data_IF_302268649273
#
_entry.id   IF_302268649273
#
_cell.length_a   1.000
_cell.length_b   1.000
_cell.length_c   1.000
_cell.angle_alpha   90.00
_cell.angle_beta   90.00
_cell.angle_gamma   90.00
#
_symmetry.space_group_name_H-M   'P 1'
#
loop_
_entity.id
_entity.type
_entity.pdbx_description
1 polymer ?
#
# COMPACT_ATOMS: atom_id res chain seq x y z
N UNK A 1 7.65 -8.86 7.43
CA UNK A 1 6.52 -8.64 6.49
C UNK A 1 6.45 -10.48 5.65
N UNK A 2 5.39 -10.80 6.01
CA UNK A 2 4.69 -11.64 4.87
C UNK A 2 3.35 -11.96 4.14
N UNK A 3 4.00 -11.82 3.01
CA UNK A 3 2.39 -11.85 1.98
C UNK A 3 2.27 -13.65 1.86
N UNK A 4 1.04 -13.61 2.26
CA UNK A 4 0.11 -14.98 1.89
C UNK A 4 -0.67 -15.14 0.93
N UNK A 5 -0.62 -14.00 0.29
CA UNK A 5 -1.86 -13.86 -0.82
C UNK A 5 -2.01 -12.80 -1.75
N UNK A 6 -1.57 -12.55 -3.22
CA UNK A 6 -1.90 -11.76 -4.12
C UNK A 6 -3.07 -12.31 -5.00
N UNK A 7 -4.00 -11.69 -5.13
CA UNK A 7 -5.19 -11.98 -6.28
C UNK A 7 -5.72 -10.76 -7.26
N UNK A 8 -5.49 -10.97 -8.52
CA UNK A 8 -6.53 -9.68 -9.03
C UNK A 8 -8.08 -10.34 -8.84
N UNK A 9 -9.00 -9.02 -8.31
CA UNK A 9 -9.97 -8.98 -8.13
C UNK A 9 -10.73 -8.06 -9.32
N UNK A 10 -11.46 -9.07 -10.21
CA UNK A 10 -12.23 -8.74 -11.81
C UNK A 10 -13.62 -8.24 -11.55
N UNK A 11 -14.24 -7.48 -12.40
CA UNK A 11 -15.39 -6.64 -12.38
C UNK A 11 -15.93 -6.12 -11.07
N UNK A 12 -16.96 -6.08 -10.48
CA UNK A 12 -17.62 -5.45 -9.54
C UNK A 12 -16.92 -6.31 -8.50
N UNK A 13 -16.16 -6.12 -7.52
CA UNK A 13 -16.18 -6.91 -6.04
C UNK A 13 -16.55 -6.57 -5.38
N UNK A 14 -16.12 -7.08 -4.09
CA UNK A 14 -16.53 -7.28 -2.54
C UNK A 14 -16.03 -5.84 -1.95
N UNK A 15 -15.74 -4.44 -2.73
CA UNK A 15 -15.02 -3.20 -2.43
C UNK A 15 -15.66 -2.07 -3.79
N UNK A 16 -15.50 -2.40 -4.38
CA UNK A 16 -15.38 -1.41 -5.87
C UNK A 16 -15.98 -2.17 -6.95
N UNK A 17 -16.07 -1.55 -8.05
CA UNK A 17 -16.86 -1.55 -9.24
C UNK A 17 -15.66 -1.62 -10.30
N UNK A 18 -14.53 -1.42 -9.64
CA UNK A 18 -12.75 -1.46 -10.83
C UNK A 18 -12.33 -2.59 -11.09
N UNK A 19 -11.65 -2.77 -11.50
CA UNK A 19 -10.61 -3.77 -11.68
C UNK A 19 -9.30 -3.42 -10.05
N UNK A 20 -9.37 -4.54 -8.78
CA UNK A 20 -8.24 -4.32 -7.96
C UNK A 20 -7.67 -5.37 -7.78
N UNK A 21 -6.61 -4.79 -7.15
CA UNK A 21 -5.14 -5.54 -6.44
C UNK A 21 -5.72 -6.41 -4.99
N UNK A 22 -5.95 -7.35 -4.24
CA UNK A 22 -6.00 -7.56 -3.42
C UNK A 22 -4.48 -8.48 -2.81
N UNK A 23 -4.19 -8.08 -1.64
CA UNK A 23 -2.95 -8.81 -1.21
C UNK A 23 -3.36 -8.37 0.68
N UNK A 24 -2.64 -10.51 1.13
CA UNK A 24 -3.24 -10.42 2.13
C UNK A 24 -1.66 -10.65 2.83
N UNK A 25 -1.00 -9.19 3.64
CA UNK A 25 0.18 -9.14 4.31
C UNK A 25 -0.03 -8.74 5.56
N UNK A 26 1.15 -10.02 6.43
CA UNK A 26 1.04 -10.50 7.88
C UNK A 26 2.32 -9.12 8.06
N UNK A 27 2.20 -8.24 9.03
CA UNK A 27 3.47 -7.33 9.48
C UNK A 27 3.56 -7.73 11.05
N UNK A 28 5.14 -7.82 11.00
CA UNK A 28 5.37 -7.67 12.25
C UNK A 28 4.99 -5.95 13.46
N UNK A 29 5.35 -6.33 14.38
CA UNK A 29 5.10 -4.96 15.54
C UNK A 29 6.01 -3.85 14.59
N UNK A 30 7.14 -3.79 14.91
CA UNK A 30 8.15 -3.31 14.17
C UNK A 30 7.85 -2.53 12.79
N UNK A 31 6.97 -3.43 11.94
CA UNK A 31 6.55 -3.33 10.24
C UNK A 31 5.42 -2.16 10.49
N UNK A 32 4.84 -1.85 11.60
CA UNK A 32 3.71 -1.26 12.26
C UNK A 32 3.68 -0.26 12.21
N UNK A 33 5.08 0.48 13.05
CA UNK A 33 5.56 1.70 12.28
C UNK A 33 6.14 2.08 11.75
N UNK A 34 6.10 3.01 10.62
CA UNK A 34 7.23 3.31 9.73
C UNK A 34 8.62 4.17 9.95
N UNK A 35 7.86 5.08 10.94
CA UNK A 35 9.12 6.08 11.78
C UNK A 35 9.91 5.28 12.29
N UNK A 36 9.96 3.77 12.38
CA UNK A 36 11.05 2.93 13.60
C UNK A 36 11.72 2.59 12.15
N UNK A 37 11.31 2.53 10.83
CA UNK A 37 12.29 2.08 9.40
C UNK A 37 12.83 3.09 9.49
N UNK A 38 14.02 3.81 9.24
CA UNK A 38 14.95 4.36 8.44
C UNK A 38 15.34 4.39 7.24
N UNK A 39 14.94 5.68 6.67
CA UNK A 39 14.78 5.59 5.09
C UNK A 39 13.46 4.76 4.45
N UNK A 40 12.80 4.48 4.83
CA UNK A 40 11.81 3.79 4.50
C UNK A 40 11.29 4.94 3.45
N UNK A 41 10.55 5.93 3.77
CA UNK A 41 10.12 6.25 2.98
C UNK A 41 10.62 7.08 1.45
N UNK A 42 11.51 7.58 1.82
CA UNK A 42 13.02 7.54 0.65
C UNK A 42 12.95 6.68 -0.37
N UNK A 43 13.38 5.30 -0.09
CA UNK A 43 13.69 4.21 -0.83
C UNK A 43 12.19 4.17 -1.32
N UNK A 44 10.87 3.70 -0.78
CA UNK A 44 9.14 3.85 -1.45
C UNK A 44 9.54 4.71 -2.53
N UNK A 45 9.65 6.28 -2.55
CA UNK A 45 9.37 6.90 -2.91
C UNK A 45 10.45 7.26 -4.68
N UNK A 46 11.51 6.23 -4.30
CA UNK A 46 12.42 6.17 -5.56
C UNK A 46 11.70 4.90 -6.40
N UNK A 47 11.32 4.26 -5.77
CA UNK A 47 10.18 2.80 -6.70
C UNK A 47 8.94 3.34 -7.66
N UNK A 48 8.72 4.45 -6.49
CA UNK A 48 7.57 4.82 -6.65
C UNK A 48 7.20 6.84 -7.05
N UNK A 49 8.03 6.96 -7.77
CA UNK A 49 8.42 8.57 -7.95
C UNK A 49 6.97 9.37 -7.64
N UNK A 50 5.77 8.62 -8.43
CA UNK A 50 4.56 9.42 -8.00
C UNK A 50 3.93 9.03 -6.97
N UNK A 51 3.76 8.37 -5.65
CA UNK A 51 3.08 7.68 -4.63
C UNK A 51 3.01 9.05 -4.44
N UNK A 52 1.66 9.37 -3.65
CA UNK A 52 1.00 10.70 -3.10
C UNK A 52 1.89 10.13 -1.79
N UNK A 53 1.26 11.29 -0.97
CA UNK A 53 1.13 10.83 0.71
C UNK A 53 0.66 9.76 1.09
N UNK A 54 1.20 9.07 1.77
CA UNK A 54 0.83 7.86 2.66
C UNK A 54 -0.06 8.20 3.92
N UNK A 55 0.00 9.33 4.31
CA UNK A 55 -0.68 10.01 4.99
C UNK A 55 -1.83 10.17 4.71
N UNK A 56 -3.33 9.54 4.93
CA UNK A 56 -4.46 10.37 4.38
C UNK A 56 -5.16 11.17 5.21
N UNK A 57 -5.70 12.22 4.96
CA UNK A 57 -6.32 13.40 5.75
C UNK A 57 -7.01 13.36 6.55
N UNK A 58 -6.38 13.62 7.63
CA UNK A 58 -7.22 13.47 9.28
C UNK A 58 -6.90 12.01 9.82
N UNK A 59 -5.64 11.52 9.41
CA UNK A 59 -5.45 10.38 10.17
C UNK A 59 -3.95 10.80 11.01
N UNK A 60 -4.41 10.54 12.28
CA UNK A 60 -3.41 11.08 13.60
C UNK A 60 -2.72 10.12 13.71
N UNK A 61 -2.86 8.81 13.36
CA UNK A 61 -1.95 7.67 14.11
C UNK A 61 -0.56 7.68 13.30
N UNK A 62 0.18 6.33 13.84
CA UNK A 62 1.11 6.00 13.16
C UNK A 62 1.37 5.35 11.28
N UNK A 63 2.12 6.09 10.88
CA UNK A 63 2.16 5.53 9.40
C UNK A 63 2.56 3.90 9.33
N UNK A 64 1.99 3.15 9.12
CA UNK A 64 2.11 1.78 8.88
C UNK A 64 2.60 1.47 7.82
N UNK A 65 2.91 0.05 7.81
CA UNK A 65 3.43 -0.51 6.52
C UNK A 65 2.16 -1.06 5.49
N UNK A 66 0.60 -1.27 6.15
CA UNK A 66 -0.08 -0.97 5.11
C UNK A 66 -0.64 0.21 4.11
N UNK A 67 -0.15 1.14 5.09
CA UNK A 67 -0.79 2.42 4.21
C UNK A 67 0.51 2.33 2.78
N UNK A 68 1.57 2.13 3.08
CA UNK A 68 3.01 2.23 2.00
C UNK A 68 2.21 1.34 0.82
N UNK A 69 1.20 -0.19 1.61
CA UNK A 69 1.16 -0.68 0.52
C UNK A 69 0.31 -0.68 -0.09
N UNK A 70 -1.21 -0.45 0.08
CA UNK A 70 -1.97 0.52 -0.08
C UNK A 70 -1.81 1.61 -1.46
N UNK A 71 -0.81 2.39 -1.16
CA UNK A 71 -0.51 3.67 -1.70
C UNK A 71 0.80 3.27 -2.70
N UNK A 72 1.33 1.86 -2.64
CA UNK A 72 2.04 1.32 -4.12
C UNK A 72 1.01 0.42 -4.54
N UNK A 73 0.22 -0.59 -4.29
CA UNK A 73 -0.70 -1.08 -4.98
C UNK A 73 -1.63 -0.18 -6.01
N UNK A 74 -1.89 0.59 -5.17
CA UNK A 74 -3.26 2.15 -6.26
C UNK A 74 -1.70 2.65 -7.11
N UNK A 75 -0.90 3.05 -7.10
CA UNK A 75 0.00 3.28 -8.11
C UNK A 75 0.27 2.18 -9.70
N UNK A 76 0.49 0.91 -9.07
CA UNK A 76 0.75 -0.01 -9.55
C UNK A 76 -0.51 -0.55 -10.45
N UNK A 77 -1.96 0.08 -10.05
CA UNK A 77 -3.24 -0.28 -10.74
C UNK A 77 -3.07 0.80 -11.95
N UNK A 78 -2.47 2.25 -10.97
CA UNK A 78 -2.89 3.09 -12.26
C UNK A 78 -1.70 2.89 -13.26
N UNK A 79 -0.64 2.62 -13.45
CA UNK A 79 0.16 2.08 -14.10
C UNK A 79 0.15 1.27 -15.09
N UNK A 80 -1.08 0.27 -14.59
CA UNK A 80 -1.07 -1.14 -15.74
C UNK A 80 -2.72 -0.42 -16.11
N UNK A 81 -3.27 0.68 -16.00
CA UNK A 81 -4.67 1.14 -17.13
C UNK A 81 -6.10 0.66 -16.15
N UNK A 82 -5.56 0.20 -15.24
CA UNK A 82 -7.06 -0.21 -14.59
C UNK A 82 -7.41 1.23 -13.19
#
# INVERSE_FOLDING_TARGET
MDVSRIRALRGPNLWSRHTAVEAIVTCTADECDLQGLAGFEQRLRALFPAIGGLRQTGHAGALSLAHALEAGALQLQAAAGC
#
